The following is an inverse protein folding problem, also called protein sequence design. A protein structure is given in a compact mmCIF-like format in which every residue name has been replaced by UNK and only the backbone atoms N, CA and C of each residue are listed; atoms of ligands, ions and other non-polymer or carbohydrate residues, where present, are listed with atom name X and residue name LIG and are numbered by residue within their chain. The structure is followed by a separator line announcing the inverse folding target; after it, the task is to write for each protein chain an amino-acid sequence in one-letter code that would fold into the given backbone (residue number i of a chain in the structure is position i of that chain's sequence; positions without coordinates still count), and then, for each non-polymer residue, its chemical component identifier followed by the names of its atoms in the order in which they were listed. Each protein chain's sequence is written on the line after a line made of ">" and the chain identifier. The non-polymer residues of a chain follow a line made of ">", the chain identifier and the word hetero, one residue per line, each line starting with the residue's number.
data_IF_353074889627
#
_entry.id   IF_353074889627
#
_cell.length_a   1.000
_cell.length_b   1.000
_cell.length_c   1.000
_cell.angle_alpha   90.00
_cell.angle_beta   90.00
_cell.angle_gamma   90.00
#
_symmetry.space_group_name_H-M   'P 1'
#
loop_
_entity.id
_entity.type
_entity.pdbx_description
1 polymer ?
#
# COMPACT_ATOMS: atom_id res chain seq x y z
N UNK A 1 18.75 13.61 -29.32
CA UNK A 1 18.27 13.03 -28.04
C UNK A 1 17.63 13.67 -27.08
N UNK A 2 17.29 13.10 -26.23
CA UNK A 2 16.13 14.13 -25.53
C UNK A 2 17.03 15.04 -25.13
N UNK A 3 15.82 16.71 -24.46
CA UNK A 3 16.88 17.70 -23.44
C UNK A 3 16.55 17.77 -22.48
N UNK A 4 16.39 16.22 -22.14
CA UNK A 4 15.95 15.97 -20.50
C UNK A 4 16.73 14.95 -20.15
N UNK A 5 17.78 14.77 -19.28
CA UNK A 5 18.36 13.28 -19.33
C UNK A 5 16.90 12.46 -18.39
N UNK A 6 17.03 10.92 -18.45
CA UNK A 6 16.10 10.67 -17.79
C UNK A 6 16.89 9.57 -16.51
N UNK A 7 16.37 10.15 -15.50
CA UNK A 7 16.89 9.83 -14.04
C UNK A 7 16.37 8.16 -14.04
N UNK A 8 17.55 7.31 -14.07
CA UNK A 8 17.02 5.75 -13.75
C UNK A 8 17.11 6.05 -11.89
N UNK A 9 15.80 5.21 -11.76
CA UNK A 9 15.38 4.54 -10.61
C UNK A 9 15.54 3.19 -10.04
N UNK A 10 16.67 2.72 -8.65
CA UNK A 10 16.36 1.43 -8.57
C UNK A 10 15.71 1.36 -7.35
N UNK A 11 14.38 0.51 -6.93
CA UNK A 11 13.42 0.36 -6.06
C UNK A 11 13.24 -0.61 -5.03
N UNK A 12 14.60 -2.01 -5.33
CA UNK A 12 14.91 -2.75 -4.88
C UNK A 12 16.09 -3.34 -4.82
N UNK A 13 17.04 -4.00 -3.58
CA UNK A 13 18.10 -4.79 -4.03
C UNK A 13 17.79 -6.32 -3.86
N UNK A 14 18.69 -6.98 -4.28
CA UNK A 14 18.60 -8.66 -4.43
C UNK A 14 19.68 -8.88 -3.19
N UNK A 15 18.89 -10.09 -2.23
CA UNK A 15 20.03 -10.54 -1.79
C UNK A 15 21.31 -11.36 -2.12
N UNK A 16 22.22 -11.23 -1.24
CA UNK A 16 23.67 -11.58 -1.52
C UNK A 16 23.23 -12.97 -1.69
N UNK A 17 22.55 -13.68 -0.34
CA UNK A 17 23.06 -14.91 -0.30
C UNK A 17 21.31 -15.72 -1.32
N UNK A 18 21.09 -16.58 -2.41
CA UNK A 18 20.05 -16.32 -3.26
C UNK A 18 19.03 -17.72 -1.88
N UNK A 19 19.80 -18.46 -1.52
CA UNK A 19 19.43 -20.08 -0.76
C UNK A 19 19.85 -19.66 0.79
N UNK A 20 18.68 -18.94 1.50
CA UNK A 20 18.93 -19.02 3.08
C UNK A 20 17.68 -19.52 3.60
N UNK A 21 17.39 -20.70 4.48
CA UNK A 21 15.83 -20.95 4.91
C UNK A 21 15.44 -20.72 5.65
N UNK A 22 15.96 -19.75 6.29
CA UNK A 22 15.88 -18.61 7.35
C UNK A 22 15.09 -17.20 7.07
N UNK A 23 15.89 -16.76 5.79
CA UNK A 23 15.31 -15.29 5.18
C UNK A 23 14.52 -15.54 4.19
N UNK A 24 14.08 -17.04 3.62
CA UNK A 24 13.19 -17.61 2.66
C UNK A 24 11.96 -17.81 3.62
N UNK A 25 11.76 -18.46 4.69
CA UNK A 25 10.91 -18.65 5.62
C UNK A 25 10.16 -17.16 6.42
N UNK A 26 10.47 -16.19 6.71
CA UNK A 26 10.30 -15.12 6.74
C UNK A 26 9.43 -14.39 5.93
N UNK A 27 10.15 -14.16 4.35
CA UNK A 27 10.09 -13.82 3.55
C UNK A 27 8.30 -13.93 2.93
N UNK A 28 8.14 -15.31 3.03
CA UNK A 28 7.12 -16.29 2.47
C UNK A 28 6.16 -16.01 3.68
N UNK A 29 6.50 -15.70 5.29
CA UNK A 29 4.96 -15.28 6.25
C UNK A 29 5.09 -13.97 6.25
N UNK A 30 5.71 -13.23 5.61
CA UNK A 30 5.19 -12.03 5.43
C UNK A 30 4.48 -11.59 4.10
N UNK A 31 5.13 -12.68 3.03
CA UNK A 31 3.88 -12.38 2.03
C UNK A 31 2.83 -13.21 2.05
N UNK A 32 2.35 -14.24 2.97
CA UNK A 32 1.18 -14.92 3.54
C UNK A 32 0.61 -13.91 4.04
N UNK A 33 0.97 -13.19 5.31
CA UNK A 33 0.38 -12.38 6.33
C UNK A 33 -0.12 -10.76 5.53
N UNK A 34 0.65 -10.28 4.45
CA UNK A 34 0.17 -9.22 3.79
C UNK A 34 -0.38 -9.56 2.08
N UNK A 35 -0.83 -10.51 2.03
CA UNK A 35 -0.82 -11.07 0.85
C UNK A 35 -0.53 -10.58 -0.42
N UNK A 36 1.14 -9.96 -0.64
CA UNK A 36 2.10 -9.93 -1.12
C UNK A 36 1.88 -10.39 -2.47
N UNK A 37 2.19 -10.19 -3.41
CA UNK A 37 2.29 -11.06 -5.27
C UNK A 37 3.47 -11.54 -4.96
N UNK A 38 4.70 -11.20 -5.20
CA UNK A 38 5.99 -11.60 -5.36
C UNK A 38 6.71 -11.03 -4.03
N UNK A 39 8.36 -11.60 -4.13
CA UNK A 39 9.02 -11.47 -3.07
C UNK A 39 9.64 -10.28 -3.57
N UNK A 40 9.70 -9.54 -4.59
CA UNK A 40 10.08 -8.15 -5.33
C UNK A 40 9.21 -6.63 -3.84
N UNK A 41 8.00 -7.12 -4.07
CA UNK A 41 7.52 -6.41 -3.35
C UNK A 41 7.92 -6.44 -1.78
N UNK A 42 7.90 -7.40 -1.00
CA UNK A 42 9.11 -7.21 0.44
C UNK A 42 10.25 -6.68 0.15
N UNK A 43 11.02 -6.84 -0.71
CA UNK A 43 12.29 -6.18 -0.89
C UNK A 43 12.32 -4.94 -1.08
N UNK A 44 11.18 -4.12 -2.09
CA UNK A 44 11.75 -2.84 -1.99
C UNK A 44 11.02 -2.06 -0.80
N UNK A 45 9.76 -2.67 0.08
CA UNK A 45 9.90 -2.44 1.24
C UNK A 45 11.02 -2.60 1.91
N UNK A 46 11.83 -3.46 2.56
CA UNK A 46 13.25 -3.67 2.86
C UNK A 46 14.14 -2.56 2.45
N UNK A 47 14.53 -2.28 0.75
CA UNK A 47 15.34 -1.52 0.46
C UNK A 47 14.78 0.28 0.99
N UNK A 48 13.68 0.34 1.22
CA UNK A 48 13.10 1.93 1.45
C UNK A 48 13.42 1.92 3.23
N UNK A 49 13.65 0.81 3.91
CA UNK A 49 13.53 0.89 5.42
C UNK A 49 15.71 0.97 5.43
N UNK A 50 16.22 0.18 4.36
CA UNK A 50 17.46 0.40 4.66
C UNK A 50 17.76 2.04 4.05
N UNK A 51 17.24 2.40 3.50
CA UNK A 51 17.50 4.20 2.66
C UNK A 51 17.72 5.33 4.38
N UNK A 52 16.10 4.90 4.83
CA UNK A 52 15.94 5.39 6.21
C UNK A 52 16.58 5.29 7.22
N UNK A 53 16.67 4.25 7.24
CA UNK A 53 18.34 3.84 8.52
C UNK A 53 19.58 3.93 8.33
N UNK A 54 19.67 4.56 7.03
CA UNK A 54 21.14 5.21 6.76
C UNK A 54 20.79 6.47 7.06
N UNK A 55 20.20 6.85 6.55
CA UNK A 55 19.66 8.71 7.00
C UNK A 55 20.02 9.22 8.05
N UNK A 56 19.01 7.82 9.05
CA UNK A 56 18.63 8.35 10.55
C UNK A 56 20.24 8.08 11.47
N UNK A 57 21.27 6.79 11.25
CA UNK A 57 22.46 7.07 11.09
C UNK A 57 23.97 7.91 10.50
N UNK A 58 23.57 8.66 9.86
CA UNK A 58 24.49 9.72 9.14
C UNK A 58 23.68 11.17 10.03
N UNK A 59 23.13 10.90 11.03
CA UNK A 59 22.33 12.25 11.45
C UNK A 59 22.51 11.81 12.71
N UNK A 60 22.87 10.47 13.22
CA UNK A 60 22.77 10.28 14.49
C UNK A 60 24.62 10.64 15.13
N UNK A 61 25.29 10.30 14.07
CA UNK A 61 26.99 10.74 13.96
C UNK A 61 27.15 12.64 14.38
N UNK A 62 26.06 13.24 14.06
CA UNK A 62 26.27 14.47 14.04
C UNK A 62 26.11 15.32 15.20
N UNK A 63 26.55 16.00 16.03
CA UNK A 63 26.23 16.95 17.09
C UNK A 63 24.91 17.12 16.80
N UNK A 64 24.05 17.00 18.45
CA UNK A 64 22.36 17.11 18.76
C UNK A 64 22.60 18.41 18.33
N UNK A 65 22.81 19.59 18.42
CA UNK A 65 23.17 21.20 18.18
C UNK A 65 23.55 21.79 16.74
N UNK A 66 23.67 20.70 15.54
CA UNK A 66 24.18 20.86 14.37
C UNK A 66 22.90 21.18 13.88
N UNK A 67 22.89 22.79 12.80
CA UNK A 67 21.23 22.80 12.39
C UNK A 67 21.28 22.06 11.22
N UNK A 68 22.30 21.17 10.68
CA UNK A 68 21.99 19.85 9.43
C UNK A 68 21.00 18.78 10.59
N UNK A 69 21.33 18.18 11.68
CA UNK A 69 21.06 17.30 12.19
C UNK A 69 19.38 17.45 12.93
N UNK A 70 19.40 19.02 13.05
CA UNK A 70 17.85 19.27 13.47
C UNK A 70 16.86 19.42 12.34
N UNK A 71 17.25 19.59 11.17
CA UNK A 71 16.60 20.18 10.02
C UNK A 71 16.23 19.19 9.32
N UNK A 72 17.18 17.85 9.16
CA UNK A 72 16.83 16.90 8.44
C UNK A 72 16.45 15.54 9.02
N UNK A 73 17.07 15.54 10.53
CA UNK A 73 16.14 14.55 11.52
C UNK A 73 14.55 15.10 11.92
N UNK A 74 14.05 16.04 11.92
CA UNK A 74 13.18 16.68 11.74
C UNK A 74 11.85 16.24 10.36
N UNK A 75 12.46 16.28 9.43
CA UNK A 75 11.64 16.74 8.08
C UNK A 75 11.55 14.70 8.04
N UNK A 76 12.71 13.91 8.47
CA UNK A 76 12.56 12.55 8.63
C UNK A 76 11.45 11.62 9.53
N UNK A 77 11.63 12.90 10.87
CA UNK A 77 10.94 11.77 11.54
C UNK A 77 9.03 12.66 11.30
N UNK A 78 8.71 13.95 11.06
CA UNK A 78 7.53 14.34 10.61
C UNK A 78 6.80 13.27 9.20
N UNK A 79 8.29 12.82 8.20
CA UNK A 79 7.70 12.27 6.93
C UNK A 79 6.94 10.44 7.68
N UNK A 80 7.92 9.94 8.71
CA UNK A 80 7.80 9.38 8.97
C UNK A 80 5.92 8.97 9.94
N UNK A 81 5.54 9.88 11.04
CA UNK A 81 4.68 10.15 11.50
C UNK A 81 3.39 10.77 10.72
N UNK A 82 3.60 10.89 9.51
CA UNK A 82 2.69 11.48 8.40
C UNK A 82 2.18 9.85 7.91
N UNK A 83 3.20 9.28 7.78
CA UNK A 83 2.50 8.09 6.81
C UNK A 83 2.35 6.83 7.78
N UNK A 84 2.58 7.26 9.42
CA UNK A 84 1.90 6.45 10.12
C UNK A 84 2.40 5.37 10.85
N UNK A 85 4.12 4.76 10.17
CA UNK A 85 4.87 4.36 10.94
C UNK A 85 5.63 3.99 12.04
N UNK A 86 5.84 5.67 12.82
CA UNK A 86 6.59 5.93 13.79
C UNK A 86 5.30 6.61 14.33
N UNK A 87 4.83 6.43 16.01
CA UNK A 87 4.05 7.22 16.65
C UNK A 87 4.28 8.53 17.15
N UNK A 88 3.48 9.11 17.23
CA UNK A 88 4.20 10.43 17.57
C UNK A 88 4.42 10.75 18.86
N UNK A 89 4.48 9.95 19.72
CA UNK A 89 5.12 9.91 21.26
C UNK A 89 6.80 9.44 21.03
N UNK A 90 7.16 9.10 19.70
CA UNK A 90 8.55 8.48 19.86
C UNK A 90 9.49 9.36 18.56
N UNK A 91 9.09 10.78 18.67
CA UNK A 91 10.10 11.62 17.94
C UNK A 91 11.44 12.04 18.36
N UNK A 92 12.09 10.29 18.45
CA UNK A 92 13.89 10.50 18.88
C UNK A 92 14.10 9.95 17.32
N UNK A 93 15.10 9.85 16.69
CA UNK A 93 15.79 9.13 15.71
C UNK A 93 16.04 7.66 16.26
N UNK A 94 16.36 7.68 16.94
CA UNK A 94 17.11 6.00 18.10
C UNK A 94 15.55 5.24 17.28
N UNK A 95 14.82 5.72 17.40
CA UNK A 95 13.22 4.46 17.25
C UNK A 95 13.26 4.78 15.82
N UNK A 96 13.73 5.37 14.75
CA UNK A 96 14.11 4.72 13.39
C UNK A 96 14.94 3.78 12.97
N UNK A 97 15.63 3.82 13.85
CA UNK A 97 16.66 2.22 14.03
C UNK A 97 15.74 1.21 14.28
N UNK A 98 15.15 0.83 14.95
CA UNK A 98 14.01 -0.26 15.27
C UNK A 98 12.90 -0.42 14.60
N UNK A 99 13.00 0.80 13.43
CA UNK A 99 11.73 0.14 12.05
C UNK A 99 11.74 -1.01 11.99
N UNK A 100 10.68 -2.01 12.00
CA UNK A 100 10.78 -3.01 11.22
C UNK A 100 9.85 -2.84 9.31
N UNK A 101 10.01 -4.20 8.70
CA UNK A 101 9.62 -4.10 7.59
C UNK A 101 7.91 -4.05 7.77
N UNK A 102 7.08 -4.99 8.31
CA UNK A 102 6.05 -5.08 9.26
C UNK A 102 5.07 -3.29 9.05
N UNK A 103 6.16 -2.53 9.70
CA UNK A 103 5.25 -1.71 9.78
C UNK A 103 4.96 -0.31 8.99
N UNK A 104 5.75 -0.89 7.37
CA UNK A 104 5.47 -0.44 6.17
C UNK A 104 4.41 -0.93 5.69
N UNK A 105 4.72 -2.65 5.51
CA UNK A 105 3.39 -3.29 4.92
C UNK A 105 2.25 -2.99 5.62
N UNK A 106 2.12 -2.64 6.69
CA UNK A 106 0.82 -2.11 7.53
C UNK A 106 -0.01 -1.36 6.88
N UNK A 107 0.76 -0.10 6.60
CA UNK A 107 0.76 1.31 6.11
C UNK A 107 -0.11 1.32 4.35
N UNK A 108 0.13 -0.32 4.03
CA UNK A 108 -0.37 -0.11 2.55
C UNK A 108 -1.83 0.09 2.65
N UNK A 109 -2.12 0.41 1.34
CA UNK A 109 -3.93 0.80 0.87
C UNK A 109 -4.21 -0.86 1.31
N UNK A 110 -4.06 -2.01 0.95
CA UNK A 110 -4.66 -3.12 0.50
C UNK A 110 -4.51 -3.41 2.29
N UNK A 111 -3.66 -3.52 2.84
CA UNK A 111 -3.86 -4.08 4.15
C UNK A 111 -4.96 -3.00 5.20
N UNK A 112 -4.90 -1.97 5.33
CA UNK A 112 -5.49 -0.73 5.28
C UNK A 112 -6.93 -1.31 4.92
N UNK A 113 -7.53 -1.39 3.72
CA UNK A 113 -8.83 -1.78 2.88
C UNK A 113 -9.04 -3.53 3.77
N UNK A 114 -8.27 -4.15 3.87
CA UNK A 114 -8.86 -4.94 4.87
C UNK A 114 -9.00 -5.25 6.51
N UNK A 115 -8.24 -4.30 6.87
CA UNK A 115 -8.66 -3.92 8.53
C UNK A 115 -9.58 -2.95 8.85
N UNK A 116 -10.21 -1.93 7.73
CA UNK A 116 -11.41 -1.29 7.71
C UNK A 116 -12.33 -2.07 7.49
N UNK A 117 -12.27 -3.42 7.42
CA UNK A 117 -13.32 -4.09 7.00
C UNK A 117 -14.07 -4.22 5.89
N UNK A 118 -13.33 -3.14 4.53
CA UNK A 118 -14.30 -2.94 3.41
C UNK A 118 -13.76 -4.15 2.21
N UNK A 119 -12.97 -4.93 2.71
CA UNK A 119 -12.58 -6.58 2.26
C UNK A 119 -12.58 -7.87 2.94
N UNK A 120 -13.28 -8.69 2.62
CA UNK A 120 -13.09 -9.94 3.61
C UNK A 120 -12.16 -10.82 3.59
N UNK A 121 -11.06 -10.17 2.70
CA UNK A 121 -9.68 -10.87 2.58
C UNK A 121 -9.00 -9.52 2.29
N UNK A 122 -7.23 -10.04 2.57
CA UNK A 122 -6.04 -9.03 1.79
C UNK A 122 -5.90 -9.77 0.27
N UNK A 123 -6.31 -10.35 -0.30
CA UNK A 123 -6.40 -11.08 -1.81
C UNK A 123 -7.54 -10.10 -2.24
N UNK A 124 -8.90 -10.24 -1.10
CA UNK A 124 -9.64 -9.41 -1.93
C UNK A 124 -9.86 -8.26 -1.64
N UNK A 125 -9.38 -7.56 -1.06
CA UNK A 125 -8.53 -5.99 -1.24
C UNK A 125 -7.87 -5.91 -2.46
N UNK A 126 -6.66 -6.78 -2.18
CA UNK A 126 -6.19 -6.35 -3.86
C UNK A 126 -7.02 -6.45 -5.09
N UNK A 127 -7.95 -7.23 -4.95
CA UNK A 127 -8.80 -6.82 -6.55
C UNK A 127 -9.59 -5.73 -6.09
N UNK A 128 -10.10 -5.27 -5.26
CA UNK A 128 -11.05 -4.43 -5.22
C UNK A 128 -10.17 -2.73 -5.63
N UNK A 129 -9.15 -2.97 -5.22
CA UNK A 129 -8.47 -2.16 -5.52
C UNK A 129 -7.88 -1.69 -6.70
N UNK A 130 -7.54 -2.99 -7.57
CA UNK A 130 -7.07 -2.96 -8.46
C UNK A 130 -8.29 -2.87 -9.84
N UNK A 131 -9.01 -3.30 -9.54
CA UNK A 131 -10.35 -2.98 -10.21
C UNK A 131 -11.10 -1.55 -10.12
N UNK A 132 -10.49 -0.75 -9.53
CA UNK A 132 -11.17 0.71 -9.58
C UNK A 132 -11.96 0.89 -8.57
N UNK A 133 -12.43 -0.02 -7.52
CA UNK A 133 -13.28 -0.11 -6.49
C UNK A 133 -13.76 0.88 -5.35
N UNK A 134 -12.06 1.18 -4.71
CA UNK A 134 -11.85 2.05 -3.50
C UNK A 134 -11.22 3.48 -4.27
N UNK A 135 -11.53 4.27 -3.31
CA UNK A 135 -11.05 5.62 -3.32
C UNK A 135 -10.37 6.24 -2.04
N UNK A 136 -9.52 6.76 -1.94
CA UNK A 136 -8.92 7.61 -1.03
C UNK A 136 -9.12 9.13 -1.29
N UNK A 137 -9.96 9.65 -0.25
CA UNK A 137 -10.23 11.30 -0.26
C UNK A 137 -11.11 11.32 -1.74
N UNK A 138 -11.10 11.89 -2.25
CA UNK A 138 -11.41 12.01 -3.90
C UNK A 138 -11.24 11.19 -4.72
N UNK A 139 -9.88 10.70 -4.92
CA UNK A 139 -9.39 9.82 -5.87
C UNK A 139 -9.43 8.75 -5.81
N UNK A 140 -9.95 8.17 -6.94
CA UNK A 140 -9.61 6.52 -7.35
C UNK A 140 -8.59 6.21 -7.12
N UNK A 141 -8.14 5.17 -5.86
CA UNK A 141 -6.79 4.71 -6.19
C UNK A 141 -6.64 3.45 -6.51
N UNK A 142 -5.75 2.88 -7.76
CA UNK A 142 -6.10 2.07 -8.58
C UNK A 142 -4.45 0.89 -7.88
N UNK A 143 -3.78 1.34 -6.76
CA UNK A 143 -2.31 0.85 -6.35
C UNK A 143 -2.38 0.08 -5.54
N UNK A 144 -2.26 -0.94 -5.32
CA UNK A 144 -2.30 -1.75 -3.78
C UNK A 144 -1.16 -1.53 -3.11
N UNK A 145 -0.17 -1.08 -3.58
CA UNK A 145 1.49 -0.45 -2.74
C UNK A 145 0.74 0.86 -2.44
N UNK A 146 0.04 1.69 -2.62
CA UNK A 146 -0.13 2.79 -2.48
C UNK A 146 0.23 2.72 -0.60
N UNK A 147 1.36 3.61 -0.18
CA UNK A 147 1.22 4.30 1.16
C UNK A 147 -0.10 5.07 1.77
N UNK A 148 -0.99 4.78 2.69
CA UNK A 148 -1.79 5.48 2.96
C UNK A 148 -1.40 6.40 4.37
N UNK A 149 -1.21 8.05 4.06
CA UNK A 149 -1.30 9.10 5.21
C UNK A 149 -2.31 8.99 6.24
N UNK A 150 -2.24 9.14 7.77
CA UNK A 150 -2.83 9.16 8.31
C UNK A 150 -3.86 10.06 8.50
N UNK A 151 -4.08 10.95 8.11
CA UNK A 151 -4.86 12.06 7.38
C UNK A 151 -5.79 11.47 6.30
N UNK A 152 -5.46 10.65 5.37
CA UNK A 152 -6.15 9.93 4.44
C UNK A 152 -6.93 8.80 4.62
N UNK A 153 -6.65 8.51 6.06
CA UNK A 153 -7.13 6.60 6.37
C UNK A 153 -8.55 7.19 6.89
N UNK A 154 -8.68 8.20 7.83
CA UNK A 154 -10.31 8.20 7.19
C UNK A 154 -11.53 8.75 6.39
N UNK A 155 -10.80 8.86 5.29
CA UNK A 155 -11.59 8.82 3.89
C UNK A 155 -10.76 7.98 3.31
N UNK A 156 -10.70 6.51 3.35
CA UNK A 156 -10.94 5.53 2.60
C UNK A 156 -12.65 4.77 2.58
N UNK A 157 -12.97 4.73 1.24
CA UNK A 157 -14.01 3.69 1.10
C UNK A 157 -14.17 3.71 -0.26
N UNK A 158 -15.36 2.79 -0.70
CA UNK A 158 -15.76 2.91 -2.31
C UNK A 158 -15.94 3.96 -3.07
N UNK A 159 -15.99 3.85 -4.04
CA UNK A 159 -15.68 4.81 -5.32
C UNK A 159 -17.38 5.09 -5.34
N UNK A 160 -17.44 6.05 -5.94
CA UNK A 160 -19.24 6.61 -5.95
C UNK A 160 -19.40 5.89 -7.58
N UNK A 161 -18.31 5.79 -8.26
CA UNK A 161 -18.40 5.35 -9.63
C UNK A 161 -18.89 3.94 -9.74
N UNK A 162 -18.73 3.06 -8.57
CA UNK A 162 -18.36 2.03 -8.44
C UNK A 162 -19.48 1.38 -8.20
N UNK A 163 -20.20 -0.08 -8.48
CA UNK A 163 -21.45 -0.81 -7.72
C UNK A 163 -21.39 -0.65 -6.55
N UNK A 164 -20.26 -0.64 -5.83
CA UNK A 164 -20.42 -1.07 -4.10
C UNK A 164 -20.61 0.51 -3.64
N UNK A 165 -20.62 1.24 -4.37
CA UNK A 165 -20.08 2.97 -4.00
C UNK A 165 -22.05 3.65 -4.16
N UNK A 166 -23.06 2.94 -5.02
CA UNK A 166 -23.91 3.54 -5.18
C UNK A 166 -24.40 3.71 -7.09
N UNK A 167 -22.91 2.95 -7.59
CA UNK A 167 -23.04 3.67 -9.09
C UNK A 167 -23.72 2.15 -10.05
N UNK A 168 -23.94 2.39 -11.30
CA UNK A 168 -24.40 1.73 -12.08
C UNK A 168 -23.67 0.04 -11.98
N UNK A 169 -24.54 -0.71 -12.04
CA UNK A 169 -24.35 -1.78 -12.04
C UNK A 169 -22.83 -2.13 -13.22
N UNK A 170 -22.56 -3.72 -12.98
CA UNK A 170 -21.36 -3.66 -14.02
C UNK A 170 -21.90 -4.62 -14.94
N UNK A 171 -20.87 -4.47 -16.18
CA UNK A 171 -21.30 -5.21 -17.27
C UNK A 171 -22.19 -7.05 -17.27
N UNK A 172 -21.23 -7.51 -16.15
CA UNK A 172 -22.01 -8.75 -16.37
C UNK A 172 -23.18 -8.89 -15.74
N UNK A 173 -23.19 -8.30 -14.49
CA UNK A 173 -24.92 -7.92 -14.03
C UNK A 173 -25.55 -7.50 -14.95
N UNK A 174 -24.98 -6.84 -15.81
CA UNK A 174 -26.57 -6.20 -16.55
C UNK A 174 -26.47 -6.89 -17.91
N UNK A 175 -25.59 -7.57 -18.75
CA UNK A 175 -25.48 -8.57 -19.30
C UNK A 175 -26.99 -9.57 -18.63
N UNK A 176 -26.82 -10.35 -17.34
CA UNK A 176 -27.50 -11.39 -17.21
C UNK A 176 -28.63 -11.07 -16.81
N UNK A 177 -28.84 -9.82 -16.01
CA UNK A 177 -30.29 -9.10 -16.14
C UNK A 177 -30.75 -8.99 -17.36
N UNK A 178 -30.03 -9.04 -17.87
CA UNK A 178 -30.76 -8.72 -19.83
C UNK A 178 -31.41 -10.07 -20.16
N UNK A 179 -30.67 -11.32 -20.07
CA UNK A 179 -30.92 -12.59 -20.39
C UNK A 179 -31.99 -12.96 -19.98
N UNK A 180 -32.09 -13.37 -18.56
CA UNK A 180 -32.94 -13.13 -17.85
C UNK A 180 -34.75 -12.62 -18.09
N UNK A 181 -34.41 -11.64 -18.41
CA UNK A 181 -35.84 -10.85 -19.24
C UNK A 181 -35.98 -10.97 -20.68
N UNK A 182 -35.18 -11.76 -21.27
CA UNK A 182 -35.66 -11.94 -22.12
C UNK A 182 -36.16 -13.53 -22.34
N UNK A 183 -35.75 -14.35 -21.10
CA UNK A 183 -36.24 -15.79 -21.24
C UNK A 183 -37.75 -15.56 -20.95
N UNK A 184 -38.05 -14.87 -19.92
CA UNK A 184 -39.37 -14.54 -19.33
C UNK A 184 -40.90 -14.26 -20.18
N UNK A 185 -40.59 -13.46 -21.28
CA UNK A 185 -41.27 -12.86 -22.63
C UNK A 185 -41.43 -14.15 -23.31
N UNK A 186 -40.71 -15.24 -23.19
CA UNK A 186 -40.63 -16.27 -24.24
C UNK A 186 -42.19 -17.71 -23.94
N UNK A 187 -42.32 -17.14 -22.41
CA UNK A 187 -43.28 -18.02 -21.70
C UNK A 187 -44.87 -17.38 -21.31
N UNK A 188 -44.87 -16.07 -21.91
CA UNK A 188 -45.89 -15.40 -21.98
C UNK A 188 -47.14 -15.28 -22.90
N UNK A 189 -46.70 -16.25 -24.46
CA UNK A 189 -47.15 -16.77 -25.40
C UNK A 189 -47.93 -17.80 -25.40
N UNK A 190 -47.96 -18.47 -24.50
CA UNK A 190 -49.10 -20.09 -24.73
C UNK A 190 -49.93 -19.56 -23.60
N UNK A 191 -50.60 -19.20 -23.58
CA UNK A 191 -52.26 -19.29 -22.90
C UNK A 191 -53.18 -18.93 -23.79
#
# INVERSE_FOLDING_TARGET
>A
MPRVPLVASKTYTTPRRPFEKERLDQELKLIGEYGLRNKREVWRVKYTLTKIRKAARELLTLDEKEPKRLFEGNALLRRLVRIGVLDETKMKLDYVLGLRQEDFLERRLQTQVFKLGLAKSIHHARVLIRQRHIRVRKQVVNIPSYLVRLDSQKHIDFSLRSPYGGGRPGRVKRKNVKKGSAGGAADEDED
#
